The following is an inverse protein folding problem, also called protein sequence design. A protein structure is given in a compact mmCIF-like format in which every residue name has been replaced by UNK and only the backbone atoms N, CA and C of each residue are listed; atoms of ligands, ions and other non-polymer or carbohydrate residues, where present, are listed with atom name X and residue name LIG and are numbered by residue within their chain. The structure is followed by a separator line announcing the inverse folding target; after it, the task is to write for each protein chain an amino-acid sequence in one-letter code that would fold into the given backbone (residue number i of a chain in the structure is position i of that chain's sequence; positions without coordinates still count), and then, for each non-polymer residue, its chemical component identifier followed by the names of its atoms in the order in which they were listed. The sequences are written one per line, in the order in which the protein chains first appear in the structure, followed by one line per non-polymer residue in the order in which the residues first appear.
data_IF_723254064419
#
_entry.id   IF_723254064419
#
_cell.length_a   1.000
_cell.length_b   1.000
_cell.length_c   1.000
_cell.angle_alpha   90.00
_cell.angle_beta   90.00
_cell.angle_gamma   90.00
#
_symmetry.space_group_name_H-M   'P 1'
#
loop_
_entity.id
_entity.type
_entity.pdbx_description
1 polymer ?
#
# COMPACT_ATOMS: atom_id res chain seq x y z
N UNK A 1 -0.13 7.03 1.50
CA UNK A 1 -1.03 8.41 0.93
C UNK A 1 -2.04 8.13 2.53
N UNK A 2 -3.15 6.60 2.72
CA UNK A 2 -3.54 6.89 3.40
C UNK A 2 -3.26 7.46 4.73
N UNK A 3 -2.09 7.09 4.95
CA UNK A 3 -1.58 7.00 6.43
C UNK A 3 -0.99 8.94 6.74
N UNK A 4 -0.39 9.51 5.69
CA UNK A 4 0.24 10.80 5.65
C UNK A 4 0.09 11.59 4.89
N UNK A 5 -1.28 11.43 3.71
CA UNK A 5 -1.97 12.36 2.75
C UNK A 5 -3.28 13.11 3.83
N UNK A 6 -3.59 13.94 2.19
CA UNK A 6 -4.43 15.06 2.60
C UNK A 6 -5.83 14.53 1.57
N UNK A 7 -6.90 15.38 2.13
CA UNK A 7 -8.34 14.93 1.06
C UNK A 7 -7.57 16.07 0.31
N UNK A 8 -7.51 15.97 -1.11
CA UNK A 8 -7.83 16.36 -2.45
C UNK A 8 -8.68 16.16 -3.82
N UNK A 9 -8.73 16.76 -4.85
CA UNK A 9 -9.51 16.15 -5.78
C UNK A 9 -7.37 16.03 -7.03
N UNK A 10 -7.65 14.65 -7.25
CA UNK A 10 -6.92 14.29 -8.41
C UNK A 10 -7.38 13.26 -9.54
N UNK A 11 -7.24 13.30 -10.35
CA UNK A 11 -7.83 12.79 -11.87
C UNK A 11 -9.59 12.41 -11.39
N UNK A 12 -10.30 13.58 -10.98
CA UNK A 12 -11.48 13.36 -11.23
C UNK A 12 -12.05 12.73 -9.58
N UNK A 13 -11.68 12.77 -9.32
CA UNK A 13 -11.83 12.33 -7.93
C UNK A 13 -11.57 12.65 -6.50
N UNK A 14 -12.39 12.89 -5.57
CA UNK A 14 -12.10 13.20 -3.92
C UNK A 14 -11.47 11.92 -3.04
N UNK A 15 -10.20 12.70 -2.96
CA UNK A 15 -9.52 11.05 -1.82
C UNK A 15 -8.73 11.90 -1.46
N UNK A 16 -7.80 10.91 -0.71
CA UNK A 16 -6.41 11.08 0.47
C UNK A 16 -5.67 10.96 -1.16
N UNK A 17 -4.77 12.24 -1.14
CA UNK A 17 -3.60 12.10 -1.96
C UNK A 17 -2.40 12.54 -1.11
N UNK A 18 -0.65 12.66 -1.52
CA UNK A 18 0.54 12.93 -1.17
C UNK A 18 0.91 14.48 -1.85
N UNK A 19 0.41 15.57 -1.36
CA UNK A 19 0.80 17.05 -1.65
C UNK A 19 1.71 17.79 -0.73
N UNK A 20 2.23 19.00 -1.42
CA UNK A 20 2.95 19.63 -0.81
C UNK A 20 2.11 20.66 -0.02
N UNK A 21 2.82 22.18 0.68
CA UNK A 21 2.22 23.14 1.25
C UNK A 21 1.38 23.73 0.10
N UNK A 22 1.32 24.03 -1.01
CA UNK A 22 1.57 24.72 -1.93
C UNK A 22 -0.05 23.88 -3.00
N UNK A 23 -0.13 22.70 -2.56
CA UNK A 23 -1.53 21.88 -3.33
C UNK A 23 -0.43 20.84 -4.34
N UNK A 24 0.95 20.98 -4.50
CA UNK A 24 1.35 20.20 -5.58
C UNK A 24 1.38 18.69 -5.32
N UNK A 25 1.53 18.21 -6.01
CA UNK A 25 1.42 16.39 -5.46
C UNK A 25 3.12 15.70 -6.20
N UNK A 26 2.77 15.70 -4.49
CA UNK A 26 4.19 14.62 -4.45
C UNK A 26 4.60 13.45 -4.62
N UNK A 27 5.75 13.02 -5.52
CA UNK A 27 5.88 11.85 -6.01
C UNK A 27 5.89 10.82 -5.09
N UNK A 28 5.11 9.84 -5.09
CA UNK A 28 5.14 8.23 -4.49
C UNK A 28 6.53 7.76 -4.45
N UNK A 29 6.99 6.63 -3.68
CA UNK A 29 8.33 5.87 -3.88
C UNK A 29 7.70 4.66 -3.25
N UNK A 30 7.71 3.81 -4.12
CA UNK A 30 8.26 2.10 -2.90
C UNK A 30 8.45 1.40 -4.36
N UNK A 31 9.29 0.39 -3.49
CA UNK A 31 9.94 -0.93 -4.65
C UNK A 31 8.87 -1.47 -5.52
N UNK A 32 7.41 -1.40 -4.84
CA UNK A 32 6.69 -2.19 -5.93
C UNK A 32 5.99 -1.23 -7.07
N UNK A 33 6.11 -1.21 -7.92
CA UNK A 33 5.66 -0.04 -9.12
C UNK A 33 4.23 -0.32 -9.48
N UNK A 34 3.27 -1.58 -8.58
CA UNK A 34 1.56 -1.57 -8.50
C UNK A 34 1.29 -0.33 -7.92
N UNK A 35 2.19 -0.31 -7.05
CA UNK A 35 1.77 0.68 -5.52
C UNK A 35 3.15 2.23 -5.40
N UNK A 36 2.97 2.48 -6.20
CA UNK A 36 4.01 3.80 -6.69
C UNK A 36 2.85 5.00 -7.17
N UNK A 37 1.85 5.66 -6.55
CA UNK A 37 0.94 6.08 -7.14
C UNK A 37 0.13 7.21 -5.91
N UNK A 38 0.43 8.14 -6.36
CA UNK A 38 -0.02 9.67 -4.96
C UNK A 38 -1.00 9.66 -4.28
N UNK A 39 -2.47 8.58 -5.02
CA UNK A 39 -3.65 8.59 -4.53
C UNK A 39 -4.08 7.36 -4.03
N UNK A 40 -5.10 6.98 -3.44
CA UNK A 40 -6.28 6.24 -3.32
C UNK A 40 -7.60 6.74 -3.86
N UNK A 41 -8.35 5.56 -3.95
CA UNK A 41 -9.94 5.34 -4.80
C UNK A 41 -10.86 6.25 -3.53
N UNK A 42 -11.56 6.92 -3.72
CA UNK A 42 -12.44 7.74 -2.54
C UNK A 42 -13.72 6.32 -1.68
N UNK A 43 -13.60 5.23 -2.25
CA UNK A 43 -14.19 3.95 -1.42
C UNK A 43 -13.39 3.82 -0.18
N UNK A 44 -11.78 3.42 -0.76
CA UNK A 44 -11.17 3.62 0.24
C UNK A 44 -11.13 4.39 1.56
N UNK A 45 -11.20 5.99 0.85
CA UNK A 45 -10.94 7.07 1.83
C UNK A 45 -12.07 7.13 2.64
N UNK A 46 -13.48 6.54 2.39
CA UNK A 46 -14.94 6.62 3.12
C UNK A 46 -14.90 5.46 4.21
N UNK A 47 -14.24 4.23 3.58
CA UNK A 47 -14.19 3.24 4.07
C UNK A 47 -13.28 3.49 5.72
N UNK A 48 -12.39 4.20 5.44
CA UNK A 48 -11.13 4.90 6.71
C UNK A 48 -11.75 5.16 7.35
N UNK A 49 -12.87 6.54 6.83
CA UNK A 49 -13.17 7.78 7.59
C UNK A 49 -14.37 7.10 8.85
N UNK A 50 -15.20 6.27 8.32
CA UNK A 50 -16.35 5.60 8.81
C UNK A 50 -15.41 3.98 9.85
N UNK A 51 -14.25 4.29 9.51
CA UNK A 51 -14.10 3.28 11.00
C UNK A 51 -13.89 1.87 10.45
N UNK A 52 -14.33 1.23 9.33
CA UNK A 52 -14.65 0.43 8.85
C UNK A 52 -13.57 -0.75 8.37
N UNK A 53 -12.39 -0.36 8.13
CA UNK A 53 -11.41 -0.28 7.27
C UNK A 53 -10.18 -0.04 7.97
N UNK A 54 -8.86 -0.44 8.62
CA UNK A 54 -8.07 0.17 8.94
C UNK A 54 -6.65 -0.07 7.72
N UNK A 55 -5.76 0.74 7.51
CA UNK A 55 -5.06 1.03 6.58
C UNK A 55 -3.72 1.23 7.64
N UNK A 56 -2.58 0.53 7.00
CA UNK A 56 -1.09 0.74 7.75
C UNK A 56 -0.09 0.79 6.80
N UNK A 57 1.36 1.00 6.87
CA UNK A 57 2.31 1.09 5.98
C UNK A 57 2.76 0.45 6.16
N UNK A 58 3.61 -0.10 4.95
CA UNK A 58 4.85 -1.27 5.01
C UNK A 58 6.24 -0.56 4.35
N UNK A 59 7.01 -1.12 5.02
CA UNK A 59 8.47 -0.63 4.42
C UNK A 59 8.86 -1.38 3.59
N UNK A 60 9.75 -0.99 2.40
CA UNK A 60 10.57 -1.80 1.29
C UNK A 60 11.47 -3.04 2.14
N UNK A 61 11.80 -2.55 2.76
CA UNK A 61 12.46 -3.94 3.98
C UNK A 61 11.16 -5.01 4.39
N UNK A 62 10.33 -4.24 4.90
CA UNK A 62 9.80 -5.37 5.56
C UNK A 62 8.15 -6.13 4.33
N UNK A 63 8.88 -5.54 3.31
CA UNK A 63 7.57 -5.90 2.30
C UNK A 63 8.20 -7.33 1.41
N UNK A 64 9.86 -7.36 1.71
CA UNK A 64 11.19 -7.69 1.25
C UNK A 64 10.88 -8.80 1.95
N UNK A 65 11.34 -9.37 3.40
CA UNK A 65 11.17 -9.87 4.15
C UNK A 65 9.90 -10.66 4.86
N UNK A 66 8.68 -10.32 3.99
CA UNK A 66 7.23 -10.57 3.81
C UNK A 66 7.25 -11.52 2.56
N UNK A 67 8.18 -11.56 1.27
CA UNK A 67 8.10 -12.55 0.14
C UNK A 67 9.07 -13.49 0.24
N UNK A 68 10.10 -13.24 0.81
CA UNK A 68 11.33 -14.16 1.70
C UNK A 68 10.66 -15.35 2.25
N UNK A 69 10.10 -14.51 3.29
CA UNK A 69 8.84 -15.82 3.82
C UNK A 69 7.65 -16.69 3.11
N UNK A 70 7.49 -15.65 2.20
CA UNK A 70 6.37 -16.58 1.69
C UNK A 70 7.09 -17.52 0.96
N UNK A 71 7.89 -17.59 -0.22
CA UNK A 71 8.75 -18.46 -0.43
C UNK A 71 9.26 -19.64 0.36
N UNK A 72 9.82 -19.17 1.44
CA UNK A 72 10.58 -20.27 2.49
C UNK A 72 9.44 -21.06 2.81
N UNK A 73 8.17 -20.54 2.99
CA UNK A 73 6.66 -21.32 3.48
C UNK A 73 6.43 -22.44 1.81
N UNK A 74 6.09 -21.76 1.09
CA UNK A 74 6.11 -22.60 -0.02
C UNK A 74 6.94 -23.85 -0.23
N UNK A 75 8.68 -23.37 -0.24
CA UNK A 75 9.05 -24.55 -0.22
C UNK A 75 9.22 -26.24 0.67
N UNK A 76 8.53 -25.07 1.91
CA UNK A 76 8.69 -25.96 3.07
C UNK A 76 7.43 -26.56 2.95
N UNK A 77 6.30 -26.34 2.77
CA UNK A 77 5.34 -26.84 2.17
C UNK A 77 5.31 -28.37 0.86
N UNK A 78 6.14 -28.02 -0.05
CA UNK A 78 6.24 -28.71 -1.39
C UNK A 78 7.21 -29.64 -0.98
N UNK A 79 8.26 -29.71 0.52
CA UNK A 79 9.12 -30.67 0.22
C UNK A 79 8.50 -31.63 1.26
N UNK A 80 7.83 -31.02 2.61
CA UNK A 80 6.45 -32.08 3.10
C UNK A 80 5.76 -32.92 1.91
N UNK A 81 5.00 -32.09 0.94
CA UNK A 81 3.71 -32.83 -0.10
C UNK A 81 4.85 -34.08 -0.68
N UNK A 82 6.23 -33.42 -0.58
CA UNK A 82 7.00 -34.83 -1.54
C UNK A 82 7.42 -35.96 -1.07
N UNK A 83 7.18 -35.67 0.64
CA UNK A 83 7.35 -36.72 1.70
C UNK A 83 8.99 -36.93 2.06
N UNK A 84 9.97 -36.30 1.31
CA UNK A 84 11.04 -36.15 1.39
C UNK A 84 11.86 -35.66 3.23
#
# INVERSE_FOLDING_TARGET
MLTKGDVHVLHGAMSYLLQDDDGQIIEPHSISAGLDYPAVGPEHSFLKDMGRAEYYSVTDEEALEGMYQCVVFLLINAINICGL
#
